data_IF_337619611950
#
_entry.id   IF_337619611950
#
_cell.length_a   1.000
_cell.length_b   1.000
_cell.length_c   1.000
_cell.angle_alpha   90.00
_cell.angle_beta   90.00
_cell.angle_gamma   90.00
#
_symmetry.space_group_name_H-M   'P 1'
#
loop_
_entity.id
_entity.type
_entity.pdbx_description
1 polymer ?
#
# COMPACT_ATOMS: atom_id res chain seq x y z
N UNK A 1 -5.17 -35.49 27.65
CA UNK A 1 -5.79 -33.87 27.56
C UNK A 1 -4.71 -33.31 27.28
N UNK A 2 -3.56 -33.88 26.39
CA UNK A 2 -2.18 -33.13 26.09
C UNK A 2 -2.46 -32.86 24.87
N UNK A 3 -3.08 -33.25 24.09
CA UNK A 3 -2.53 -33.35 22.59
C UNK A 3 -3.17 -32.00 21.89
N UNK A 4 -4.03 -31.35 22.11
CA UNK A 4 -4.47 -30.05 21.61
C UNK A 4 -3.22 -28.41 21.82
N UNK A 5 -2.53 -28.91 23.24
CA UNK A 5 -2.04 -27.44 23.31
C UNK A 5 -1.39 -27.09 22.37
N UNK A 6 -0.48 -27.99 21.42
CA UNK A 6 0.25 -27.52 20.15
C UNK A 6 -0.72 -26.53 19.25
N UNK A 7 -1.53 -27.29 18.79
CA UNK A 7 -2.74 -26.41 17.99
C UNK A 7 -3.85 -25.12 18.49
N UNK A 8 -3.87 -25.01 19.54
CA UNK A 8 -4.41 -24.06 20.85
C UNK A 8 -3.57 -22.96 20.42
N UNK A 9 -2.11 -23.22 20.81
CA UNK A 9 -1.11 -22.23 20.37
C UNK A 9 -0.80 -21.57 19.28
N UNK A 10 -1.05 -22.05 18.53
CA UNK A 10 -0.83 -21.50 16.98
C UNK A 10 -2.25 -20.80 16.49
N UNK A 11 -3.63 -21.21 17.20
CA UNK A 11 -4.99 -20.94 16.82
C UNK A 11 -5.08 -19.30 18.08
N UNK A 12 -4.29 -19.08 18.70
CA UNK A 12 -4.19 -18.11 20.05
C UNK A 12 -3.03 -17.50 18.79
N UNK A 13 -2.20 -17.56 18.18
CA UNK A 13 -0.95 -16.66 17.18
C UNK A 13 -1.72 -15.99 16.45
N UNK A 14 -2.80 -17.25 15.83
CA UNK A 14 -3.55 -16.25 14.73
C UNK A 14 -4.83 -15.26 15.19
N UNK A 15 -5.09 -15.65 16.27
CA UNK A 15 -6.47 -14.78 17.34
C UNK A 15 -5.35 -13.20 17.31
N UNK A 16 -4.25 -13.22 17.46
CA UNK A 16 -3.62 -12.32 17.66
C UNK A 16 -3.33 -11.43 16.09
N UNK A 17 -2.97 -12.15 15.25
CA UNK A 17 -2.70 -11.74 13.90
C UNK A 17 -3.64 -10.81 13.49
N UNK A 18 -4.58 -11.56 13.36
CA UNK A 18 -5.66 -10.91 12.19
C UNK A 18 -6.69 -9.71 12.80
N UNK A 19 -6.96 -9.38 13.91
CA UNK A 19 -7.21 -7.84 14.47
C UNK A 19 -6.36 -6.87 13.99
N UNK A 20 -4.58 -7.51 13.83
CA UNK A 20 -3.81 -6.52 13.86
C UNK A 20 -3.95 -6.09 12.16
N UNK A 21 -4.03 -6.89 11.37
CA UNK A 21 -4.27 -6.71 9.98
C UNK A 21 -5.59 -6.27 9.97
N UNK A 22 -6.70 -6.33 10.66
CA UNK A 22 -7.81 -5.28 10.23
C UNK A 22 -7.35 -4.27 10.47
N UNK A 23 -6.72 -3.83 11.33
CA UNK A 23 -6.47 -2.58 11.81
C UNK A 23 -5.35 -1.59 10.75
N UNK A 24 -4.07 -2.67 10.45
CA UNK A 24 -3.49 -2.45 9.38
C UNK A 24 -3.96 -1.95 8.06
N UNK A 25 -4.82 -2.63 7.67
CA UNK A 25 -6.12 -2.32 6.78
C UNK A 25 -6.90 -0.93 6.64
N UNK A 26 -7.19 -0.47 7.69
CA UNK A 26 -7.54 0.62 7.52
C UNK A 26 -6.74 2.01 7.86
N UNK A 27 -4.88 1.68 8.16
CA UNK A 27 -4.33 2.77 8.25
C UNK A 27 -3.90 2.80 6.70
N UNK A 28 -3.70 1.81 5.83
CA UNK A 28 -3.04 0.91 4.68
C UNK A 28 -4.25 2.14 3.83
N UNK A 29 -5.56 2.12 3.74
CA UNK A 29 -6.75 2.47 3.08
C UNK A 29 -6.75 4.11 3.41
N UNK A 30 -6.54 4.58 4.53
CA UNK A 30 -6.21 5.93 4.47
C UNK A 30 -4.96 6.64 3.84
N UNK A 31 -3.71 6.06 3.69
CA UNK A 31 -2.51 6.67 3.63
C UNK A 31 -2.67 6.83 2.16
N UNK A 32 -3.54 5.73 0.99
CA UNK A 32 -3.54 5.61 -0.30
C UNK A 32 -5.10 6.53 -0.22
N UNK A 33 -5.81 6.66 0.12
CA UNK A 33 -6.23 7.93 0.28
C UNK A 33 -5.77 9.49 0.03
N UNK A 34 -5.16 9.50 0.89
CA UNK A 34 -3.77 11.22 1.73
C UNK A 34 -3.39 11.09 -0.08
N UNK A 35 -3.00 10.07 -0.85
CA UNK A 35 -2.19 9.65 -1.92
C UNK A 35 -2.80 10.67 -3.00
N UNK A 36 -3.85 10.72 -2.88
CA UNK A 36 -5.04 11.05 -4.42
C UNK A 36 -4.79 12.44 -4.31
N UNK A 37 -4.79 13.44 -3.40
CA UNK A 37 -4.74 14.64 -3.65
C UNK A 37 -3.34 14.85 -4.13
N UNK A 38 -2.04 14.44 -3.49
CA UNK A 38 -0.81 14.70 -4.03
C UNK A 38 -0.34 14.46 -5.25
N UNK A 39 -0.95 13.24 -5.55
CA UNK A 39 -0.96 12.41 -7.19
C UNK A 39 -1.55 13.64 -8.44
N UNK A 40 -2.76 13.97 -7.74
CA UNK A 40 -3.40 15.16 -8.83
C UNK A 40 -2.83 16.33 -8.91
N UNK A 41 -2.26 16.74 -7.82
CA UNK A 41 -1.24 17.88 -7.55
C UNK A 41 -0.21 17.69 -8.55
N UNK A 42 1.24 16.79 -8.26
CA UNK A 42 1.92 16.69 -9.03
C UNK A 42 0.94 16.69 -10.81
N UNK A 43 0.43 16.01 -10.94
CA UNK A 43 -0.24 16.19 -12.62
C UNK A 43 -0.65 17.31 -13.15
N UNK A 44 -1.34 18.09 -12.19
CA UNK A 44 -1.27 19.84 -12.68
C UNK A 44 -0.46 20.80 -12.71
N UNK A 45 0.58 20.01 -12.10
CA UNK A 45 2.17 21.23 -11.64
C UNK A 45 2.59 20.60 -13.46
N UNK A 46 2.77 19.35 -13.33
CA UNK A 46 2.97 19.12 -14.75
C UNK A 46 2.72 19.82 -16.02
N UNK A 47 0.70 19.75 -16.11
CA UNK A 47 0.40 20.47 -17.25
C UNK A 47 0.91 21.93 -16.97
N UNK A 48 0.50 22.67 -16.06
CA UNK A 48 1.19 24.18 -16.05
C UNK A 48 2.18 23.83 -16.70
N UNK A 49 3.84 23.26 -16.04
CA UNK A 49 5.06 23.56 -16.56
C UNK A 49 4.55 23.07 -17.99
N UNK A 50 3.99 22.03 -18.66
CA UNK A 50 3.81 22.24 -20.17
C UNK A 50 3.30 23.09 -20.91
N UNK A 51 2.77 24.08 -20.27
CA UNK A 51 1.76 25.01 -21.06
C UNK A 51 2.62 26.31 -20.77
N UNK A 52 3.39 26.55 -19.81
CA UNK A 52 4.51 27.57 -19.50
C UNK A 52 5.48 27.40 -20.89
N UNK A 53 5.71 25.80 -21.25
CA UNK A 53 7.23 25.32 -21.63
C UNK A 53 6.23 26.36 -23.38
N UNK A 54 5.37 25.99 -23.81
CA UNK A 54 3.95 25.77 -25.10
C UNK A 54 4.21 27.33 -25.35
N UNK A 55 4.02 28.19 -24.36
CA UNK A 55 3.52 29.82 -24.21
C UNK A 55 5.24 30.66 -25.06
N UNK A 56 4.82 31.35 -25.59
CA UNK A 56 5.65 32.41 -26.43
C UNK A 56 5.75 33.71 -25.03
N UNK A 57 6.43 33.74 -24.15
CA UNK A 57 5.67 35.17 -23.06
C UNK A 57 6.38 36.62 -24.54
N UNK A 58 6.93 36.43 -24.81
CA UNK A 58 7.58 37.53 -26.16
C UNK A 58 5.98 38.23 -26.44
N UNK A 59 5.31 37.01 -27.47
CA UNK A 59 3.88 37.49 -27.70
C UNK A 59 2.90 38.23 -26.85
N UNK A 60 3.16 38.07 -25.78
CA UNK A 60 2.42 38.38 -25.02
C UNK A 60 2.80 40.24 -24.09
N UNK A 61 2.11 41.36 -24.51
CA UNK A 61 2.52 42.55 -23.93
C UNK A 61 2.56 42.60 -22.86
N UNK A 62 1.82 42.68 -21.81
CA UNK A 62 1.62 42.52 -20.47
C UNK A 62 3.54 41.75 -20.02
N UNK A 63 3.58 40.44 -20.17
CA UNK A 63 4.46 39.53 -19.72
C UNK A 63 6.04 40.18 -20.19
N UNK A 64 5.93 41.05 -21.42
CA UNK A 64 7.71 41.30 -22.22
C UNK A 64 8.10 42.25 -20.80
N UNK A 65 7.64 43.15 -20.08
CA UNK A 65 8.14 43.59 -19.09
C UNK A 65 8.83 42.69 -17.80
N UNK A 66 8.79 41.69 -18.15
CA UNK A 66 9.40 40.29 -16.98
C UNK A 66 10.05 39.63 -17.73
N UNK A 67 11.14 39.50 -18.16
CA UNK A 67 12.11 38.77 -18.83
C UNK A 67 12.44 37.16 -18.13
N UNK A 68 12.43 37.39 -17.15
CA UNK A 68 13.07 36.62 -15.99
C UNK A 68 11.90 35.77 -16.00
N UNK A 69 10.86 36.00 -15.94
CA UNK A 69 9.13 35.60 -15.40
C UNK A 69 9.37 33.74 -16.30
N UNK A 70 9.75 33.55 -17.17
CA UNK A 70 9.73 31.84 -17.76
C UNK A 70 10.35 31.13 -16.60
N UNK A 71 11.87 31.64 -16.46
CA UNK A 71 12.55 30.82 -15.52
C UNK A 71 12.27 30.96 -13.96
N UNK A 72 11.80 32.10 -13.89
CA UNK A 72 11.31 32.01 -12.23
C UNK A 72 9.94 31.66 -11.69
N UNK A 73 9.35 31.49 -12.91
CA UNK A 73 7.55 30.75 -12.99
C UNK A 73 8.61 29.04 -12.75
N UNK A 74 9.24 28.71 -13.62
CA UNK A 74 9.52 27.12 -14.04
C UNK A 74 10.44 26.72 -12.66
N UNK A 75 11.42 27.35 -11.95
CA UNK A 75 11.82 26.82 -10.47
C UNK A 75 10.99 27.00 -9.24
N UNK A 76 10.22 28.19 -9.61
CA UNK A 76 8.72 28.04 -8.38
C UNK A 76 7.83 27.31 -8.55
N UNK A 77 7.90 26.64 -9.70
CA UNK A 77 6.78 25.04 -10.43
C UNK A 77 7.80 24.32 -10.07
N UNK A 78 8.91 23.88 -9.96
CA UNK A 78 9.73 22.75 -9.69
C UNK A 78 9.84 22.51 -8.02
N UNK A 79 10.15 23.78 -7.28
CA UNK A 79 10.20 23.51 -5.98
C UNK A 79 8.77 22.87 -5.58
N UNK A 80 7.38 23.47 -5.73
CA UNK A 80 6.21 23.20 -5.39
C UNK A 80 6.32 21.63 -5.40
N UNK A 81 6.81 21.08 -6.65
CA UNK A 81 6.62 19.53 -7.23
C UNK A 81 7.55 19.08 -6.11
N UNK A 82 8.51 19.43 -6.10
CA UNK A 82 9.93 18.59 -4.79
C UNK A 82 8.99 18.84 -3.04
N UNK A 83 8.22 19.95 -3.34
CA UNK A 83 7.39 19.53 -1.75
C UNK A 83 6.18 18.63 -1.67
N UNK A 84 5.83 18.43 -3.20
CA UNK A 84 4.85 17.26 -3.03
C UNK A 84 5.08 16.49 -3.19
N UNK A 85 6.08 15.78 -3.64
CA UNK A 85 7.13 14.59 -3.84
C UNK A 85 7.33 14.46 -1.74
N UNK A 86 7.92 15.12 -1.42
CA UNK A 86 8.47 15.13 0.17
C UNK A 86 7.41 14.35 0.73
N UNK A 87 6.28 14.95 0.58
CA UNK A 87 4.52 14.35 0.94
C UNK A 87 4.43 13.16 0.92
N UNK A 88 4.43 12.87 -0.54
CA UNK A 88 4.07 11.49 -0.93
C UNK A 88 5.22 11.05 -0.48
N UNK A 89 6.64 10.87 0.17
CA UNK A 89 7.24 9.92 0.58
C UNK A 89 7.10 9.66 1.98
N UNK A 90 6.43 10.69 2.67
CA UNK A 90 5.62 10.13 4.20
C UNK A 90 4.71 9.71 3.65
N UNK A 91 3.89 9.36 3.10
CA UNK A 91 2.66 8.42 2.66
C UNK A 91 3.20 7.14 2.01
N UNK A 92 4.77 7.36 1.50
CA UNK A 92 4.98 5.92 1.17
C UNK A 92 5.52 4.92 2.22
N UNK A 93 5.75 6.00 3.21
CA UNK A 93 7.24 5.27 4.77
C UNK A 93 5.79 5.29 5.71
N UNK A 94 4.34 5.65 5.28
CA UNK A 94 3.32 4.98 5.77
C UNK A 94 3.13 3.55 5.49
N UNK A 95 2.62 3.66 4.31
CA UNK A 95 2.39 2.25 3.93
C UNK A 95 3.30 0.76 3.94
N UNK A 96 4.51 1.42 4.20
CA UNK A 96 6.08 1.08 4.22
C UNK A 96 5.84 0.24 6.17
N UNK A 97 5.49 0.72 6.63
CA UNK A 97 4.97 0.83 8.05
C UNK A 97 4.01 -0.53 8.11
N UNK A 98 2.90 -0.38 7.39
CA UNK A 98 1.89 -1.25 7.63
C UNK A 98 2.63 -2.60 6.86
N UNK A 99 3.18 -2.60 5.90
CA UNK A 99 3.88 -3.51 4.95
C UNK A 99 4.66 -4.13 6.02
N UNK A 100 5.22 -3.85 6.77
CA UNK A 100 6.13 -4.24 7.74
C UNK A 100 5.88 -4.78 9.12
N UNK A 101 4.69 -4.26 9.30
CA UNK A 101 3.63 -4.71 10.89
C UNK A 101 3.28 -5.85 10.35
N UNK A 102 2.47 -6.12 9.37
CA UNK A 102 1.72 -7.16 8.81
C UNK A 102 2.56 -8.73 8.20
N UNK A 103 4.24 -8.11 7.91
CA UNK A 103 5.19 -9.05 7.84
C UNK A 103 5.58 -9.79 9.03
N UNK A 104 5.72 -8.78 9.89
CA UNK A 104 6.37 -9.59 11.45
C UNK A 104 5.60 -10.39 12.09
N UNK A 105 4.00 -9.86 12.25
CA UNK A 105 2.74 -10.62 12.40
C UNK A 105 2.70 -11.61 11.54
N UNK A 106 2.71 -12.13 10.72
CA UNK A 106 2.84 -13.46 9.95
C UNK A 106 4.07 -14.20 10.06
N UNK A 107 5.55 -13.58 10.15
CA UNK A 107 6.49 -14.09 10.00
C UNK A 107 6.12 -14.93 11.48
N UNK A 108 5.77 -14.46 12.74
CA UNK A 108 5.57 -14.86 13.94
C UNK A 108 4.17 -15.66 14.40
N UNK A 109 3.37 -16.02 13.64
CA UNK A 109 2.37 -17.01 13.32
C UNK A 109 3.29 -18.25 12.64
N UNK A 110 3.47 -17.62 11.59
CA UNK A 110 4.15 -18.82 10.96
C UNK A 110 5.81 -20.02 12.23
N UNK A 111 6.72 -19.14 12.84
CA UNK A 111 7.91 -19.63 12.96
C UNK A 111 6.48 -20.83 14.27
N UNK A 112 5.62 -19.58 14.86
CA UNK A 112 4.40 -20.76 15.99
C UNK A 112 4.05 -21.80 15.47
N UNK A 113 3.70 -21.63 14.12
CA UNK A 113 3.20 -23.34 13.54
C UNK A 113 4.77 -24.23 13.14
N UNK A 114 5.56 -23.37 12.88
CA UNK A 114 6.75 -24.45 12.75
C UNK A 114 7.53 -25.42 13.68
N UNK A 115 7.39 -24.60 14.66
CA UNK A 115 7.74 -25.30 16.38
C UNK A 115 7.03 -26.97 16.57
N UNK A 116 5.39 -25.95 15.93
CA UNK A 116 4.85 -27.54 16.31
C UNK A 116 3.90 -28.55 15.22
N UNK A 117 4.78 -27.97 13.77
CA UNK A 117 4.05 -28.82 12.69
C UNK A 117 4.44 -30.08 12.66
N UNK A 118 5.18 -30.85 13.69
CA UNK A 118 5.56 -32.10 13.62
C UNK A 118 4.35 -32.77 15.07
N UNK A 119 3.91 -32.33 15.51
CA UNK A 119 2.87 -32.56 17.08
C UNK A 119 1.87 -32.31 16.32
N UNK A 120 0.65 -31.28 15.38
CA UNK A 120 -0.23 -30.71 15.11
C UNK A 120 -0.68 -32.26 14.36
N UNK A 121 0.28 -32.08 13.46
CA UNK A 121 -0.08 -33.41 12.34
C UNK A 121 -0.97 -33.03 10.98
N UNK A 122 -0.63 -33.87 9.89
CA UNK A 122 -1.72 -32.89 8.33
C UNK A 122 -3.07 -32.79 9.13
N UNK A 123 -3.48 -33.94 9.70
CA UNK A 123 -5.38 -34.00 9.92
C UNK A 123 -5.94 -32.68 10.66
N UNK A 124 -5.06 -32.69 11.87
CA UNK A 124 -5.28 -31.11 12.71
C UNK A 124 -5.39 -30.01 12.20
N UNK A 125 -4.16 -29.23 10.97
CA UNK A 125 -3.82 -28.54 10.51
C UNK A 125 -5.14 -28.31 9.33
N UNK A 126 -5.51 -29.05 8.74
CA UNK A 126 -6.42 -29.24 8.10
C UNK A 126 -7.89 -29.65 8.84
N UNK A 127 -8.49 -29.56 9.69
CA UNK A 127 -9.59 -29.76 10.29
C UNK A 127 -9.99 -28.32 10.69
N UNK A 128 -11.16 -27.98 9.77
CA UNK A 128 -11.98 -26.98 9.54
C UNK A 128 -13.18 -27.05 10.94
N UNK A 129 -13.64 -26.38 11.46
CA UNK A 129 -15.17 -26.43 12.17
C UNK A 129 -16.20 -25.52 11.50
N UNK A 130 -17.32 -25.52 11.90
CA UNK A 130 -18.13 -24.34 11.52
C UNK A 130 -18.09 -23.15 12.08
N UNK A 131 -16.95 -22.79 12.74
CA UNK A 131 -17.29 -21.63 13.82
C UNK A 131 -15.86 -20.77 12.76
N UNK A 132 -14.82 -22.46 13.11
CA UNK A 132 -13.17 -21.97 12.43
C UNK A 132 -12.84 -22.61 11.30
N UNK A 133 -12.38 -21.66 10.65
CA UNK A 133 -11.53 -22.30 9.04
C UNK A 133 -10.67 -23.13 9.59
N UNK A 134 -9.82 -23.83 8.54
CA UNK A 134 -8.85 -24.86 9.02
C UNK A 134 -7.42 -24.13 9.12
N UNK A 135 -6.34 -24.19 9.45
CA UNK A 135 -5.55 -23.25 10.05
C UNK A 135 -4.48 -23.33 9.10
N UNK A 136 -4.57 -24.42 7.89
CA UNK A 136 -3.59 -24.63 6.56
C UNK A 136 -4.23 -23.35 5.88
N UNK A 137 -5.58 -23.29 6.02
CA UNK A 137 -6.20 -21.41 5.27
C UNK A 137 -6.17 -20.44 5.61
N UNK A 138 -6.00 -20.47 6.80
CA UNK A 138 -5.78 -19.09 7.56
C UNK A 138 -4.51 -19.07 7.69
N UNK A 139 -3.40 -19.35 7.64
CA UNK A 139 -1.69 -19.29 7.07
C UNK A 139 -1.39 -19.20 5.89
N UNK A 140 -2.35 -20.00 5.29
CA UNK A 140 -2.11 -19.25 3.22
C UNK A 140 -3.11 -17.96 3.11
N UNK A 141 -4.11 -17.92 3.41
CA UNK A 141 -4.61 -15.92 3.34
C UNK A 141 -3.82 -14.95 4.45
N UNK A 142 -2.91 -15.40 5.26
CA UNK A 142 -2.04 -14.39 6.10
C UNK A 142 -0.55 -14.45 4.77
N UNK A 143 -0.30 -14.98 4.51
CA UNK A 143 0.75 -15.18 3.51
C UNK A 143 0.24 -14.11 1.71
N UNK A 144 -1.27 -15.03 1.55
CA UNK A 144 -1.93 -13.62 0.64
C UNK A 144 -1.77 -12.28 0.99
N UNK A 145 -1.72 -12.21 2.33
CA UNK A 145 -2.34 -11.04 2.33
C UNK A 145 -0.57 -10.27 2.62
N UNK A 146 -0.08 -10.29 2.93
CA UNK A 146 1.57 -10.02 3.24
C UNK A 146 2.29 -10.22 1.94
N UNK A 147 1.99 -10.77 0.48
CA UNK A 147 2.26 -10.67 -0.13
C UNK A 147 1.69 -9.46 -1.18
N UNK A 148 0.55 -9.47 -0.74
CA UNK A 148 -0.43 -8.26 -1.38
C UNK A 148 -0.03 -7.11 -0.70
N UNK A 149 0.84 -7.06 0.46
CA UNK A 149 0.73 -5.32 0.67
C UNK A 149 2.33 -5.20 0.09
N UNK A 150 3.10 -6.57 0.16
CA UNK A 150 4.30 -6.30 -0.20
C UNK A 150 4.36 -5.70 -1.91
N UNK A 151 3.73 -6.59 -2.58
CA UNK A 151 3.63 -6.07 -4.25
C UNK A 151 3.20 -4.85 -4.16
N UNK A 152 1.98 -4.66 -3.74
CA UNK A 152 1.15 -3.27 -3.63
C UNK A 152 2.46 -1.56 -3.34
N UNK A 153 2.84 -1.92 -2.20
CA UNK A 153 4.00 -0.90 -2.24
C UNK A 153 5.62 -1.31 -2.96
N UNK A 154 5.61 -1.85 -3.02
CA UNK A 154 6.75 -1.94 -4.14
C UNK A 154 6.47 -1.32 -5.84
N UNK A 155 5.57 -1.89 -5.97
CA UNK A 155 4.81 -0.77 -7.67
C UNK A 155 4.55 0.15 -6.84
N UNK A 156 3.97 0.70 -6.21
CA UNK A 156 3.80 2.21 -5.88
C UNK A 156 5.06 2.95 -5.42
N UNK A 157 5.99 2.30 -4.65
CA UNK A 157 7.46 3.19 -4.76
C UNK A 157 8.09 3.26 -6.09
N UNK A 158 8.45 2.19 -7.01
CA UNK A 158 8.59 1.78 -8.17
C UNK A 158 7.84 2.86 -8.94
N UNK A 159 6.71 3.44 -9.94
CA UNK A 159 6.24 4.24 -9.76
C UNK A 159 6.67 5.81 -9.09
N UNK A 160 6.60 5.82 -8.31
CA UNK A 160 6.96 7.38 -7.52
C UNK A 160 8.62 7.46 -8.14
N UNK A 161 9.30 6.63 -7.51
CA UNK A 161 11.17 6.54 -8.28
C UNK A 161 10.69 6.91 -9.66
N UNK A 162 10.51 6.83 -10.67
CA UNK A 162 9.99 6.82 -11.92
C UNK A 162 10.37 8.36 -12.53
N UNK A 163 9.79 8.67 -11.15
CA UNK A 163 9.16 10.85 -11.61
C UNK A 163 10.43 11.10 -12.54
N UNK A 164 10.23 11.84 -13.59
CA UNK A 164 11.40 12.90 -13.87
C UNK A 164 10.67 14.46 -14.80
N UNK A 165 10.64 15.41 -14.03
CA UNK A 165 10.62 16.40 -14.55
C UNK A 165 10.88 16.81 -15.86
N UNK A 166 12.00 15.97 -16.43
CA UNK A 166 11.74 15.68 -18.16
C UNK A 166 10.48 15.39 -18.97
N UNK A 167 10.02 14.67 -18.36
CA UNK A 167 8.53 13.75 -18.64
C UNK A 167 7.53 14.02 -18.53
N UNK A 168 6.97 15.09 -18.10
CA UNK A 168 6.15 15.62 -17.93
C UNK A 168 4.36 14.89 -18.21
N UNK A 169 4.50 14.07 -19.40
CA UNK A 169 3.24 13.39 -19.72
C UNK A 169 3.25 12.29 -18.75
N UNK A 170 4.98 11.33 -18.95
CA UNK A 170 4.51 10.64 -17.45
C UNK A 170 3.93 11.10 -15.86
N UNK A 171 4.05 12.57 -15.55
CA UNK A 171 4.08 12.76 -14.24
C UNK A 171 2.24 13.43 -14.75
N UNK A 172 1.89 13.81 -15.69
CA UNK A 172 0.49 13.89 -15.66
C UNK A 172 -0.41 12.78 -15.62
N UNK A 173 0.20 11.40 -16.10
CA UNK A 173 -0.32 10.17 -15.72
C UNK A 173 -0.15 8.96 -14.60
N UNK A 174 0.56 10.22 -13.55
CA UNK A 174 0.54 9.20 -12.51
C UNK A 174 -0.39 9.06 -11.65
N UNK A 175 -1.44 9.82 -11.59
CA UNK A 175 -2.73 9.55 -10.65
C UNK A 175 -3.81 8.13 -11.42
N UNK A 176 -3.62 8.26 -12.65
CA UNK A 176 -4.28 6.99 -13.54
C UNK A 176 -3.34 5.98 -13.33
N UNK A 177 -2.11 5.96 -13.40
CA UNK A 177 -1.00 4.62 -13.39
C UNK A 177 -1.02 4.00 -11.50
N UNK A 178 -1.32 5.26 -11.04
CA UNK A 178 -1.59 5.01 -9.14
C UNK A 178 -2.64 3.79 -8.59
N UNK A 179 -3.75 4.05 -9.67
CA UNK A 179 -5.52 3.73 -9.49
C UNK A 179 -5.45 1.98 -10.09
N UNK A 180 -5.03 1.95 -11.53
CA UNK A 180 -4.53 0.63 -12.10
C UNK A 180 -3.70 -0.60 -10.97
N UNK A 181 -2.54 0.36 -10.27
CA UNK A 181 -2.23 -0.86 -9.00
C UNK A 181 -3.24 -1.30 -8.10
N UNK A 182 -4.03 -0.66 -7.71
CA UNK A 182 -5.45 -0.94 -7.34
C UNK A 182 -6.48 -2.01 -7.60
N UNK A 183 -6.57 -1.71 -8.97
CA UNK A 183 -7.36 -2.58 -9.97
C UNK A 183 -6.58 -4.08 -10.21
N UNK A 184 -5.38 -3.84 -10.76
CA UNK A 184 -4.39 -5.54 -10.66
C UNK A 184 -4.50 -6.24 -9.18
N UNK A 185 -4.40 -5.72 -8.20
CA UNK A 185 -4.51 -6.23 -6.46
C UNK A 185 -5.64 -6.25 -6.28
N UNK A 186 -6.16 -7.11 -6.68
CA UNK A 186 -7.44 -8.15 -5.73
C UNK A 186 -8.05 -7.07 -3.99
N UNK A 187 -8.52 -6.41 -4.51
CA UNK A 187 -9.34 -4.87 -3.84
C UNK A 187 -9.62 -5.62 -2.39
N UNK A 188 -10.83 -6.60 -2.41
CA UNK A 188 -11.59 -7.82 -1.28
C UNK A 188 -10.27 -8.40 -0.79
N UNK A 189 -9.32 -9.05 -1.26
CA UNK A 189 -8.66 -9.98 -0.88
C UNK A 189 -8.58 -9.94 1.12
N UNK A 190 -8.15 -8.71 1.43
CA UNK A 190 -7.85 -8.71 2.55
C UNK A 190 -9.33 -8.80 3.65
N UNK A 191 -10.62 -7.74 2.83
CA UNK A 191 -11.57 -7.94 3.50
C UNK A 191 -12.34 -9.35 3.81
N UNK A 192 -11.95 -9.81 2.40
CA UNK A 192 -12.83 -11.40 2.42
C UNK A 192 -12.84 -12.12 3.26
N UNK A 193 -10.67 -12.28 3.22
CA UNK A 193 -10.51 -12.64 4.83
C UNK A 193 -11.00 -12.68 6.02
N UNK A 194 -11.04 -10.70 6.37
CA UNK A 194 -11.35 -11.02 7.53
C UNK A 194 -13.06 -11.21 8.09
N UNK A 195 -13.79 -11.51 6.57
CA UNK A 195 -15.03 -11.93 6.80
C UNK A 195 -14.99 -13.40 7.32
N UNK A 196 -14.07 -13.76 6.66
CA UNK A 196 -13.56 -15.29 6.73
C UNK A 196 -13.69 -15.61 8.31
N UNK A 197 -12.63 -14.95 8.61
CA UNK A 197 -12.26 -15.40 10.27
C UNK A 197 -12.85 -14.76 11.26
N UNK A 198 -13.93 -14.27 11.03
CA UNK A 198 -15.27 -13.22 12.15
C UNK A 198 -15.52 -13.99 13.13
N UNK A 199 -16.21 -15.55 12.77
CA UNK A 199 -16.65 -15.93 13.83
C UNK A 199 -15.56 -16.67 14.44
N UNK A 200 -14.35 -17.31 13.95
CA UNK A 200 -13.17 -17.33 15.00
C UNK A 200 -12.58 -16.51 16.15
N UNK A 201 -12.60 -14.75 15.43
CA UNK A 201 -12.13 -14.32 16.23
C UNK A 201 -12.76 -13.73 17.56
N UNK A 202 -14.40 -14.43 16.98
CA UNK A 202 -15.46 -14.10 18.36
C UNK A 202 -15.32 -15.46 19.76
N UNK A 203 -14.42 -16.34 19.70
CA UNK A 203 -14.53 -17.50 20.50
C UNK A 203 -13.36 -16.94 21.20
#
# INVERSE_FOLDING_TARGET
MTQDQPLLAVQEALKQCFPVVEEQQGLWQSALRDCQPLLLSLSNLAEQLQAAQNLRFEDVPPLRAFPDLKERLRRKQLWAGDTVLDKLEERLSALLKVRDTVSSHVERVLQTYEQHADTIGMDGVLQASVVSPSVADMLEWLQDIERHYRNSYLKRKCLLSSIQWGDLANIQALPKAWDRISEDEHQTLVQDTLLNVSFFLEE
#
